data_IF_247958011315
#
_entry.id   IF_247958011315
#
_cell.length_a   1.000
_cell.length_b   1.000
_cell.length_c   1.000
_cell.angle_alpha   90.00
_cell.angle_beta   90.00
_cell.angle_gamma   90.00
#
_symmetry.space_group_name_H-M   'P 1'
#
loop_
_entity.id
_entity.type
_entity.pdbx_description
1 polymer ?
#
# COMPACT_ATOMS: atom_id res chain seq x y z
N UNK A 1 -34.78 -18.44 28.54
CA UNK A 1 -34.23 -18.88 27.47
C UNK A 1 -34.40 -19.51 26.45
N UNK A 2 -35.67 -18.67 25.69
CA UNK A 2 -35.96 -19.22 24.33
C UNK A 2 -36.55 -18.04 23.33
N UNK A 3 -35.61 -17.04 23.44
CA UNK A 3 -35.41 -15.64 23.03
C UNK A 3 -34.25 -16.11 21.72
N UNK A 4 -33.45 -16.66 21.89
CA UNK A 4 -32.28 -16.45 20.76
C UNK A 4 -32.42 -17.68 19.34
N UNK A 5 -33.67 -18.56 19.44
CA UNK A 5 -33.82 -19.63 18.62
C UNK A 5 -34.88 -19.15 17.64
N UNK A 6 -36.01 -17.74 17.82
CA UNK A 6 -36.67 -17.70 16.76
C UNK A 6 -35.98 -16.47 15.86
N UNK A 7 -35.18 -15.77 15.67
CA UNK A 7 -34.90 -14.68 14.67
C UNK A 7 -33.71 -15.96 13.42
N UNK A 8 -32.74 -16.43 14.12
CA UNK A 8 -32.26 -17.53 13.86
C UNK A 8 -32.76 -18.65 12.75
N UNK A 9 -33.74 -19.48 13.44
CA UNK A 9 -34.40 -19.76 12.14
C UNK A 9 -35.42 -19.47 11.34
N UNK A 10 -35.64 -17.93 11.36
CA UNK A 10 -36.42 -17.30 10.26
C UNK A 10 -35.17 -17.12 9.34
N UNK A 11 -34.05 -16.42 9.44
CA UNK A 11 -33.03 -16.75 8.63
C UNK A 11 -32.82 -17.50 7.75
N UNK A 12 -32.72 -18.73 8.02
CA UNK A 12 -32.46 -20.05 7.54
C UNK A 12 -33.63 -20.59 6.63
N UNK A 13 -35.01 -20.27 6.84
CA UNK A 13 -36.55 -21.06 6.22
C UNK A 13 -36.95 -19.62 4.94
N UNK A 14 -35.76 -19.21 5.12
CA UNK A 14 -36.37 -17.87 3.61
C UNK A 14 -34.76 -18.31 2.68
N UNK A 15 -35.23 -19.27 1.70
CA UNK A 15 -34.39 -19.44 0.62
C UNK A 15 -35.48 -19.88 -0.49
N UNK A 16 -35.74 -18.48 -0.93
CA UNK A 16 -36.66 -18.58 -2.16
C UNK A 16 -35.08 -18.26 -3.08
N UNK A 17 -34.74 -19.39 -3.61
CA UNK A 17 -33.71 -18.62 -4.78
C UNK A 17 -33.93 -18.07 -5.66
N UNK A 18 -34.74 -16.77 -5.82
CA UNK A 18 -35.31 -15.68 -5.67
C UNK A 18 -34.04 -14.68 -5.62
N UNK A 19 -33.24 -14.69 -7.07
CA UNK A 19 -33.03 -13.23 -7.19
C UNK A 19 -33.92 -12.48 -7.47
N UNK A 20 -34.38 -11.32 -6.73
CA UNK A 20 -35.50 -10.27 -6.57
C UNK A 20 -34.43 -9.15 -7.34
N UNK A 21 -35.16 -8.51 -8.55
CA UNK A 21 -34.47 -7.88 -9.48
C UNK A 21 -33.31 -6.47 -8.91
N UNK A 22 -34.13 -6.70 -7.19
CA UNK A 22 -33.36 -5.77 -6.71
C UNK A 22 -32.17 -5.64 -5.90
N UNK A 23 -31.80 -7.16 -6.10
CA UNK A 23 -30.61 -7.64 -5.25
C UNK A 23 -29.75 -8.12 -6.25
N UNK A 24 -29.61 -7.80 -7.20
CA UNK A 24 -28.46 -8.24 -8.23
C UNK A 24 -27.59 -7.00 -8.47
N UNK A 25 -28.06 -5.55 -8.01
CA UNK A 25 -27.12 -4.75 -7.51
C UNK A 25 -26.14 -4.37 -6.50
N UNK A 26 -26.56 -5.29 -5.62
CA UNK A 26 -25.76 -5.21 -4.38
C UNK A 26 -25.14 -5.91 -4.38
N UNK A 27 -25.13 -7.48 -5.24
CA UNK A 27 -23.88 -8.42 -5.48
C UNK A 27 -23.09 -7.39 -6.31
N UNK A 28 -23.10 -6.46 -7.50
CA UNK A 28 -22.57 -5.69 -8.02
C UNK A 28 -21.76 -5.13 -7.45
N UNK A 29 -22.24 -4.42 -6.73
CA UNK A 29 -21.78 -3.34 -6.05
C UNK A 29 -20.40 -3.59 -5.30
N UNK A 30 -20.91 -5.16 -4.30
CA UNK A 30 -19.82 -5.60 -3.54
C UNK A 30 -18.78 -6.68 -4.09
N UNK A 31 -18.96 -6.84 -5.94
CA UNK A 31 -17.91 -7.00 -6.50
C UNK A 31 -16.66 -6.36 -7.11
N UNK A 32 -17.72 -4.93 -7.18
CA UNK A 32 -17.12 -3.81 -7.53
C UNK A 32 -16.09 -3.01 -6.58
N UNK A 33 -16.64 -2.88 -5.24
CA UNK A 33 -15.75 -2.52 -4.46
C UNK A 33 -14.55 -3.52 -4.16
N UNK A 34 -15.03 -4.79 -3.89
CA UNK A 34 -14.21 -5.79 -3.53
C UNK A 34 -13.28 -5.80 -4.65
N UNK A 35 -12.93 -5.80 -5.83
CA UNK A 35 -11.97 -5.76 -6.89
C UNK A 35 -11.62 -4.24 -6.66
N UNK A 36 -11.56 -3.14 -6.66
CA UNK A 36 -11.65 -2.28 -5.85
C UNK A 36 -10.58 -1.87 -4.81
N UNK A 37 -11.45 -2.03 -4.14
CA UNK A 37 -10.12 -2.46 -2.63
C UNK A 37 -8.83 -3.48 -2.55
N UNK A 38 -9.20 -4.74 -2.91
CA UNK A 38 -7.96 -5.32 -3.35
C UNK A 38 -7.11 -4.83 -4.16
N UNK A 39 -7.26 -4.13 -5.38
CA UNK A 39 -7.11 -3.26 -6.05
C UNK A 39 -5.99 -2.29 -5.34
N UNK A 40 -6.63 -1.43 -4.76
CA UNK A 40 -5.81 -0.55 -3.65
C UNK A 40 -4.98 -1.14 -2.60
N UNK A 41 -5.23 -2.29 -1.77
CA UNK A 41 -4.51 -3.16 -1.06
C UNK A 41 -3.24 -3.81 -1.32
N UNK A 42 -3.52 -4.55 -2.53
CA UNK A 42 -2.92 -4.60 -3.56
C UNK A 42 -1.71 -3.98 -3.52
N UNK A 43 -1.43 -2.60 -4.75
CA UNK A 43 -0.59 -1.28 -5.10
C UNK A 43 0.05 -0.76 -4.15
N UNK A 44 -0.73 -1.16 -2.53
CA UNK A 44 -0.08 -0.44 -1.67
C UNK A 44 1.32 -1.18 -0.69
N UNK A 45 0.40 -2.81 -0.99
CA UNK A 45 1.58 -3.61 -0.69
C UNK A 45 2.40 -3.99 -1.73
N UNK A 46 2.50 -3.58 -2.33
CA UNK A 46 3.28 -4.00 -4.00
C UNK A 46 4.51 -4.10 -3.41
N UNK A 47 5.12 -3.16 -2.72
CA UNK A 47 6.36 -3.15 -2.14
C UNK A 47 7.25 -4.63 -1.36
N UNK A 48 6.33 -5.00 0.11
CA UNK A 48 6.52 -6.21 0.70
C UNK A 48 6.31 -7.01 -0.33
N UNK A 49 5.51 -7.36 -0.83
CA UNK A 49 4.86 -8.84 -1.84
C UNK A 49 6.78 -8.67 -2.89
N UNK A 50 6.99 -7.80 -3.44
CA UNK A 50 8.52 -7.36 -4.21
C UNK A 50 9.45 -7.95 -3.18
N UNK A 51 9.82 -7.65 -1.48
CA UNK A 51 10.93 -8.48 -1.09
C UNK A 51 10.30 -9.35 -0.61
N UNK A 52 9.90 -10.30 -1.21
CA UNK A 52 9.14 -12.05 -0.59
C UNK A 52 9.04 -12.32 -2.32
N UNK A 53 9.08 -11.92 -2.81
CA UNK A 53 9.94 -12.17 -4.88
C UNK A 53 10.79 -12.24 -4.74
N UNK A 54 11.89 -11.24 -3.96
CA UNK A 54 12.77 -10.81 -4.76
C UNK A 54 14.26 -11.58 -4.17
N UNK A 55 14.29 -12.91 -3.49
CA UNK A 55 15.25 -13.85 -2.70
C UNK A 55 15.64 -14.56 -3.87
N UNK A 56 16.61 -14.38 -4.90
CA UNK A 56 17.49 -15.25 -5.51
C UNK A 56 18.39 -14.62 -6.86
N UNK A 57 18.61 -13.89 -7.16
CA UNK A 57 19.80 -14.16 -8.37
C UNK A 57 21.58 -13.60 -7.24
N UNK A 58 21.93 -14.95 -7.00
CA UNK A 58 23.51 -14.90 -6.37
C UNK A 58 23.72 -15.21 -8.15
N UNK A 59 24.59 -14.31 -8.59
CA UNK A 59 25.52 -14.22 -9.68
C UNK A 59 26.92 -13.40 -8.86
N UNK A 60 28.19 -14.04 -8.03
CA UNK A 60 29.44 -13.45 -7.98
C UNK A 60 30.04 -14.41 -9.42
N UNK A 61 30.70 -13.11 -9.85
CA UNK A 61 31.78 -13.10 -10.46
C UNK A 61 32.17 -11.80 -10.55
N UNK A 62 33.85 -11.73 -10.20
CA UNK A 62 34.50 -10.54 -10.61
C UNK A 62 34.87 -10.10 -11.42
N UNK A 63 35.36 -8.80 -11.32
CA UNK A 63 36.21 -7.53 -12.38
C UNK A 63 36.33 -7.82 -14.13
N UNK A 64 36.96 -6.99 -14.88
CA UNK A 64 37.52 -5.64 -14.99
C UNK A 64 37.25 -4.72 -15.32
N UNK A 65 37.60 -3.38 -14.96
CA UNK A 65 37.81 -2.17 -15.01
C UNK A 65 38.14 -1.34 -16.45
N UNK A 66 38.21 -0.78 -17.43
CA UNK A 66 37.87 1.33 -16.68
C UNK A 66 37.08 1.76 -18.47
N UNK A 67 36.26 3.03 -17.36
CA UNK A 67 36.67 3.99 -18.64
C UNK A 67 35.53 4.78 -18.96
N UNK A 68 34.54 5.68 -17.88
CA UNK A 68 34.58 6.88 -18.38
C UNK A 68 33.80 7.68 -17.21
N UNK A 69 34.39 8.77 -16.98
CA UNK A 69 34.11 9.70 -15.90
C UNK A 69 33.04 10.47 -16.34
N UNK A 70 31.55 10.47 -16.32
CA UNK A 70 30.68 11.76 -16.39
C UNK A 70 30.17 11.68 -14.90
N UNK A 71 30.45 12.86 -14.40
CA UNK A 71 30.13 13.22 -13.04
C UNK A 71 28.40 13.92 -13.36
N UNK A 72 27.35 12.85 -13.37
CA UNK A 72 26.20 13.39 -13.75
C UNK A 72 26.11 13.79 -11.67
N UNK A 73 25.92 14.67 -11.28
CA UNK A 73 25.39 15.33 -10.68
C UNK A 73 24.73 14.54 -9.15
N UNK A 74 25.34 14.41 -8.47
CA UNK A 74 24.35 13.33 -7.50
C UNK A 74 23.83 14.27 -6.66
N UNK A 75 22.76 14.36 -6.23
CA UNK A 75 22.76 15.27 -5.37
C UNK A 75 22.67 15.17 -3.81
N UNK A 76 23.71 16.00 -3.53
CA UNK A 76 24.56 16.16 -2.39
C UNK A 76 23.37 16.29 -1.03
N UNK A 77 23.96 14.57 -0.51
CA UNK A 77 23.24 14.16 0.70
C UNK A 77 23.46 15.20 1.91
N UNK A 78 22.52 16.27 1.72
CA UNK A 78 22.45 16.95 2.71
C UNK A 78 21.97 16.26 3.96
N UNK A 79 22.61 15.71 4.96
CA UNK A 79 21.44 15.16 6.33
C UNK A 79 20.46 15.57 6.33
N UNK A 80 18.62 15.21 6.10
CA UNK A 80 17.73 16.28 5.93
C UNK A 80 17.40 15.51 7.77
N UNK A 81 18.10 16.11 8.58
CA UNK A 81 17.12 15.56 10.48
C UNK A 81 15.77 16.25 10.39
N UNK A 82 14.97 16.37 9.36
CA UNK A 82 13.57 16.23 9.22
C UNK A 82 12.92 15.10 10.11
N UNK A 83 12.37 15.65 10.66
CA UNK A 83 11.28 14.75 11.74
C UNK A 83 10.17 13.95 11.30
N UNK A 84 10.00 12.87 10.52
CA UNK A 84 9.35 12.43 9.74
C UNK A 84 8.62 11.08 10.63
N UNK A 85 7.27 11.18 10.47
CA UNK A 85 6.51 10.15 11.63
C UNK A 85 6.41 8.97 11.46
N UNK A 86 6.42 8.07 12.14
CA UNK A 86 7.13 6.59 12.11
C UNK A 86 5.87 5.94 11.13
N UNK A 87 4.77 6.44 10.76
CA UNK A 87 3.95 5.98 10.33
C UNK A 87 3.33 6.96 9.27
N UNK A 88 2.53 6.79 7.77
CA UNK A 88 1.80 6.96 6.81
C UNK A 88 0.63 7.99 7.50
N UNK A 89 0.38 9.20 7.60
CA UNK A 89 -1.69 9.33 8.33
C UNK A 89 -2.28 8.81 7.31
N UNK A 90 -2.13 8.65 5.66
CA UNK A 90 -2.64 7.69 5.51
C UNK A 90 -3.08 6.66 5.33
N UNK A 91 -1.83 6.08 4.69
CA UNK A 91 -1.73 4.48 4.65
C UNK A 91 -1.44 3.93 5.71
N UNK A 92 -0.91 4.69 7.07
CA UNK A 92 -0.58 3.69 8.04
C UNK A 92 1.04 3.12 7.93
N UNK A 93 1.65 2.86 6.73
CA UNK A 93 2.51 2.35 6.31
C UNK A 93 3.74 2.63 6.84
N UNK A 94 4.85 2.05 7.28
CA UNK A 94 6.04 2.99 8.39
C UNK A 94 6.55 3.56 6.90
N UNK A 95 7.11 5.18 7.76
CA UNK A 95 7.85 5.52 6.40
C UNK A 95 9.03 5.70 7.18
N UNK A 96 10.67 5.65 5.75
CA UNK A 96 11.62 5.47 6.57
C UNK A 96 12.65 6.74 5.46
N UNK A 97 13.33 7.71 5.98
CA UNK A 97 14.22 8.58 5.68
C UNK A 97 14.40 8.42 4.24
N UNK A 98 15.25 6.90 4.04
CA UNK A 98 15.54 6.49 2.82
C UNK A 98 15.18 6.21 2.00
N UNK A 99 14.00 6.22 1.85
CA UNK A 99 13.01 5.77 1.08
C UNK A 99 12.08 6.73 0.28
N UNK A 100 11.85 7.72 1.17
CA UNK A 100 10.41 9.47 0.70
C UNK A 100 11.50 9.86 -0.25
N UNK A 101 11.05 10.18 -1.77
CA UNK A 101 10.94 10.82 -2.58
C UNK A 101 10.55 12.47 -2.37
N UNK A 102 11.59 13.71 -1.98
CA UNK A 102 11.12 14.76 -1.97
C UNK A 102 10.46 15.74 -2.60
N UNK A 103 9.41 16.38 -2.58
CA UNK A 103 8.69 17.15 -3.50
C UNK A 103 8.93 18.36 -2.90
N UNK A 104 8.91 19.09 -1.60
CA UNK A 104 9.21 20.14 -1.39
C UNK A 104 10.27 20.34 0.13
N UNK A 105 10.26 21.27 0.59
CA UNK A 105 11.20 21.77 1.49
C UNK A 105 10.17 21.14 2.77
N UNK A 106 9.29 21.29 3.05
CA UNK A 106 8.52 21.10 3.81
C UNK A 106 7.49 19.35 3.37
N UNK A 107 7.68 18.99 2.20
CA UNK A 107 6.48 18.02 2.17
C UNK A 107 7.63 16.64 1.71
N UNK A 108 7.38 15.45 2.09
CA UNK A 108 7.78 14.32 1.71
C UNK A 108 6.60 13.42 0.94
N UNK A 109 6.73 13.03 -0.29
CA UNK A 109 6.23 12.07 -0.82
C UNK A 109 6.35 10.11 -0.05
N UNK A 110 4.77 9.28 0.07
CA UNK A 110 4.76 8.55 0.37
C UNK A 110 5.31 7.28 -0.36
N UNK A 111 6.52 6.72 -0.50
CA UNK A 111 6.45 5.82 -1.60
C UNK A 111 5.79 4.76 -1.28
N UNK A 112 4.80 4.57 -0.72
CA UNK A 112 3.88 3.44 -0.50
C UNK A 112 2.39 3.91 -1.48
N UNK A 113 2.04 5.10 -1.31
CA UNK A 113 0.69 5.49 -1.22
C UNK A 113 0.67 6.57 -2.22
N UNK A 114 1.98 7.27 -2.79
CA UNK A 114 1.70 8.84 -3.24
C UNK A 114 1.55 9.99 -2.54
N UNK A 115 1.29 9.80 -1.23
CA UNK A 115 0.16 10.65 -0.68
C UNK A 115 1.70 11.91 0.07
N UNK A 116 1.11 12.95 0.17
CA UNK A 116 2.16 13.95 0.03
C UNK A 116 2.01 14.01 1.91
N UNK A 117 3.22 14.20 2.44
CA UNK A 117 3.31 13.67 4.21
C UNK A 117 3.78 15.54 4.58
N UNK A 118 3.01 16.16 5.45
CA UNK A 118 3.82 17.12 5.57
C UNK A 118 4.50 17.53 7.04
N UNK A 119 5.83 17.14 6.93
CA UNK A 119 6.91 17.08 7.86
C UNK A 119 7.90 18.33 8.37
N UNK A 120 7.57 18.90 9.89
CA UNK A 120 7.95 19.31 11.14
C UNK A 120 9.47 19.55 11.24
N UNK A 121 10.02 20.77 10.57
CA UNK A 121 10.94 21.07 10.60
C UNK A 121 11.25 21.84 12.12
N UNK A 122 12.00 20.97 13.45
CA UNK A 122 12.21 21.74 14.40
C UNK A 122 13.54 22.79 14.81
#
# INVERSE_FOLDING_TARGET
MFFLAGPLLFVLTSLPLYLDPSSGSILLQLLIAGLAGAGLFISMSWKRIKRFFGRKVENETEDDDDGDEEEIDKPRSTKLSVHLPAKCPTCGTAVRPNEVKRLDDVTVECQYCGMPIKVHQK
#
